data_IF_455666803241
#
_entry.id   IF_455666803241
#
_cell.length_a   1.000
_cell.length_b   1.000
_cell.length_c   1.000
_cell.angle_alpha   90.00
_cell.angle_beta   90.00
_cell.angle_gamma   90.00
#
_symmetry.space_group_name_H-M   'P 1'
#
loop_
_entity.id
_entity.type
_entity.pdbx_description
1 polymer ?
#
# COMPACT_ATOMS: atom_id res chain seq x y z
N UNK A 1 -53.31 13.58 -54.92
CA UNK A 1 -54.58 14.06 -53.94
C UNK A 1 -53.58 14.40 -52.75
N UNK A 2 -53.90 15.74 -52.22
CA UNK A 2 -53.36 16.29 -51.62
C UNK A 2 -54.16 15.86 -50.16
N UNK A 3 -53.57 16.99 -49.03
CA UNK A 3 -53.89 16.97 -48.15
C UNK A 3 -53.03 17.61 -46.93
N UNK A 4 -52.94 19.02 -46.70
CA UNK A 4 -52.64 19.77 -45.27
C UNK A 4 -52.93 19.10 -44.41
N UNK A 5 -52.53 19.38 -42.98
CA UNK A 5 -52.90 20.33 -42.05
C UNK A 5 -51.97 20.33 -40.72
N UNK A 6 -51.29 21.49 -40.74
CA UNK A 6 -51.87 22.16 -39.26
C UNK A 6 -51.20 22.12 -38.38
N UNK A 7 -50.36 23.20 -38.16
CA UNK A 7 -49.65 23.68 -36.81
C UNK A 7 -50.74 23.86 -35.59
N UNK A 8 -50.18 23.19 -34.55
CA UNK A 8 -50.32 23.80 -33.59
C UNK A 8 -49.50 24.07 -32.62
N UNK A 9 -50.20 25.25 -31.71
CA UNK A 9 -48.85 26.39 -30.93
C UNK A 9 -48.45 25.80 -29.76
N UNK A 10 -47.46 26.64 -29.76
CA UNK A 10 -46.97 26.70 -28.20
C UNK A 10 -47.86 27.31 -27.14
N UNK A 11 -47.66 25.84 -25.90
CA UNK A 11 -48.09 26.46 -24.91
C UNK A 11 -47.08 27.55 -23.71
N UNK A 12 -47.00 27.90 -22.98
CA UNK A 12 -46.47 29.36 -22.15
C UNK A 12 -46.09 27.82 -21.34
N UNK A 13 -44.83 27.72 -20.51
CA UNK A 13 -44.72 27.51 -19.26
C UNK A 13 -43.94 28.37 -18.14
N UNK A 14 -44.35 29.02 -17.16
CA UNK A 14 -44.04 29.70 -16.21
C UNK A 14 -42.35 29.84 -16.01
N UNK A 15 -41.77 30.47 -15.99
CA UNK A 15 -40.76 31.15 -15.63
C UNK A 15 -40.12 30.73 -13.87
N UNK A 16 -39.56 29.52 -13.64
CA UNK A 16 -38.84 29.54 -12.14
C UNK A 16 -38.38 30.34 -12.42
N UNK A 17 -38.50 30.95 -10.81
CA UNK A 17 -37.85 32.64 -10.02
C UNK A 17 -36.50 31.85 -9.43
N UNK A 18 -35.68 32.59 -9.85
CA UNK A 18 -34.17 32.12 -9.13
C UNK A 18 -34.18 31.95 -7.80
N UNK A 19 -33.54 31.38 -6.54
CA UNK A 19 -33.54 31.73 -5.50
C UNK A 19 -31.71 32.31 -5.62
N UNK A 20 -31.95 33.54 -4.62
CA UNK A 20 -30.87 34.35 -4.15
C UNK A 20 -29.83 33.08 -3.78
N UNK A 21 -28.88 33.93 -4.77
CA UNK A 21 -27.03 33.40 -4.36
C UNK A 21 -27.00 34.25 -2.95
N UNK A 22 -26.97 32.57 -1.93
CA UNK A 22 -26.15 33.50 -0.62
C UNK A 22 -24.59 33.26 -0.71
N UNK A 23 -23.87 35.05 -1.21
CA UNK A 23 -22.52 34.63 -1.05
C UNK A 23 -22.01 34.22 0.42
N UNK A 24 -21.45 33.24 0.49
CA UNK A 24 -20.53 32.48 1.26
C UNK A 24 -18.88 33.13 0.81
N UNK A 25 -19.20 34.03 1.61
CA UNK A 25 -17.37 34.53 1.83
C UNK A 25 -17.00 33.14 2.23
N UNK A 26 -15.55 32.85 1.88
CA UNK A 26 -15.09 31.80 2.28
C UNK A 26 -13.98 32.29 3.25
N UNK A 27 -14.19 32.10 4.20
CA UNK A 27 -13.14 32.07 5.08
C UNK A 27 -12.12 31.00 5.06
N UNK A 28 -10.61 31.58 4.49
CA UNK A 28 -9.80 30.71 4.16
C UNK A 28 -9.34 30.48 5.84
N UNK A 29 -9.79 28.81 6.17
CA UNK A 29 -9.27 28.27 7.28
C UNK A 29 -7.57 27.52 6.82
N UNK A 30 -6.93 28.66 7.57
CA UNK A 30 -5.66 28.00 7.13
C UNK A 30 -4.97 26.77 8.13
N UNK A 31 -5.08 25.78 7.06
CA UNK A 31 -5.01 24.77 8.48
C UNK A 31 -3.05 25.02 8.77
N UNK A 32 -3.57 24.91 9.97
CA UNK A 32 -1.70 25.58 10.43
C UNK A 32 -1.40 23.76 10.72
N UNK A 33 -0.83 22.95 10.20
CA UNK A 33 -0.25 22.19 10.48
C UNK A 33 1.20 22.02 11.40
N UNK A 34 0.63 22.39 12.70
CA UNK A 34 1.92 22.32 13.37
C UNK A 34 3.15 21.24 13.10
N UNK A 35 3.94 21.51 12.83
CA UNK A 35 5.25 20.39 12.69
C UNK A 35 5.34 19.17 13.98
N UNK A 36 4.83 18.42 13.93
CA UNK A 36 4.97 16.95 15.19
C UNK A 36 6.35 17.36 15.61
N UNK A 37 6.84 18.33 16.69
CA UNK A 37 7.83 18.29 17.22
C UNK A 37 8.86 16.79 17.01
N UNK A 38 10.71 16.84 16.23
CA UNK A 38 11.17 16.10 16.20
C UNK A 38 11.26 15.39 17.96
N UNK A 39 10.36 13.87 17.96
CA UNK A 39 10.70 12.91 18.75
C UNK A 39 12.34 12.82 19.15
N UNK A 40 12.79 12.94 20.15
CA UNK A 40 14.49 13.12 20.50
C UNK A 40 14.57 11.58 20.40
N UNK A 41 15.14 10.91 19.23
CA UNK A 41 15.75 9.72 19.19
C UNK A 41 17.45 9.96 20.01
N UNK A 42 17.41 8.60 20.50
CA UNK A 42 18.99 8.64 20.92
C UNK A 42 20.19 8.76 20.23
N UNK A 43 20.77 10.03 19.66
CA UNK A 43 21.72 9.76 18.77
C UNK A 43 22.79 8.70 18.90
N UNK A 44 22.69 7.19 19.28
CA UNK A 44 23.61 6.26 19.36
C UNK A 44 23.42 4.75 18.45
N UNK A 45 22.03 4.63 18.06
CA UNK A 45 21.08 3.56 17.31
C UNK A 45 22.00 3.02 16.17
N UNK A 46 22.86 2.50 16.16
CA UNK A 46 23.51 1.92 15.00
C UNK A 46 22.19 0.00 14.20
N UNK A 47 21.79 0.59 13.30
CA UNK A 47 21.02 -0.21 12.78
C UNK A 47 22.02 -1.29 11.49
N UNK A 48 21.72 -2.38 11.95
CA UNK A 48 22.51 -3.88 11.61
C UNK A 48 21.68 -3.86 10.08
N UNK A 49 22.39 -4.38 8.93
CA UNK A 49 21.69 -4.96 7.60
C UNK A 49 20.95 -6.44 7.93
N UNK A 50 20.41 -6.46 7.23
CA UNK A 50 19.12 -8.03 6.97
C UNK A 50 18.26 -8.15 9.06
N UNK A 51 18.38 -7.40 9.15
CA UNK A 51 17.19 -7.10 10.43
C UNK A 51 16.20 -6.54 10.66
N UNK A 52 14.94 -7.57 11.54
CA UNK A 52 14.02 -6.33 11.38
C UNK A 52 14.02 -5.96 13.05
N UNK A 53 13.66 -4.88 13.61
CA UNK A 53 13.43 -3.87 14.28
C UNK A 53 11.96 -4.15 14.91
N UNK A 54 11.72 -4.42 16.53
CA UNK A 54 10.80 -3.87 17.08
C UNK A 54 11.13 -2.87 17.39
N UNK A 55 9.76 -1.49 16.95
CA UNK A 55 9.85 -0.40 17.05
C UNK A 55 8.70 0.60 16.01
N UNK A 56 8.74 1.85 16.49
CA UNK A 56 8.35 2.28 15.20
C UNK A 56 9.52 2.61 13.87
N UNK A 57 9.05 2.96 13.03
CA UNK A 57 9.85 3.15 12.09
C UNK A 57 10.18 4.94 12.33
N UNK A 58 9.32 5.83 12.50
CA UNK A 58 9.67 7.40 11.60
C UNK A 58 10.81 7.18 13.22
N UNK A 59 10.57 6.74 14.07
CA UNK A 59 11.45 7.30 15.37
C UNK A 59 13.07 6.14 15.04
N UNK A 60 12.80 5.14 14.55
CA UNK A 60 14.03 3.86 14.26
C UNK A 60 14.87 5.03 12.95
N UNK A 61 14.48 5.10 12.23
CA UNK A 61 14.85 5.41 10.75
C UNK A 61 15.56 6.94 11.08
N UNK A 62 14.82 7.53 11.98
CA UNK A 62 15.96 8.93 11.77
C UNK A 62 17.12 9.07 11.66
N UNK A 63 17.72 7.64 12.60
CA UNK A 63 19.74 7.38 12.46
C UNK A 63 20.15 6.80 11.03
N UNK A 64 19.31 6.57 10.24
CA UNK A 64 19.24 6.01 8.92
C UNK A 64 20.07 7.35 7.89
N UNK A 65 21.18 7.49 7.20
CA UNK A 65 21.39 8.02 6.40
C UNK A 65 20.50 8.48 5.28
N UNK A 66 20.60 9.96 5.05
CA UNK A 66 19.55 10.25 3.85
C UNK A 66 20.04 9.82 2.47
N UNK A 67 19.37 9.35 1.95
CA UNK A 67 19.35 9.06 0.39
C UNK A 67 19.98 7.73 0.55
N UNK A 68 20.38 6.67 1.35
CA UNK A 68 20.89 5.69 1.61
C UNK A 68 19.97 4.03 0.86
N UNK A 69 18.64 4.65 0.78
CA UNK A 69 17.69 3.25 0.53
C UNK A 69 17.65 3.30 -0.94
N UNK A 70 17.34 1.79 -1.66
CA UNK A 70 17.42 1.71 -3.06
C UNK A 70 15.67 1.49 -3.35
N UNK A 71 15.35 1.09 -2.64
CA UNK A 71 13.41 0.36 -2.61
C UNK A 71 12.59 0.62 -1.41
N UNK A 72 12.16 0.82 -1.18
CA UNK A 72 10.94 0.94 -0.31
C UNK A 72 9.56 0.47 -0.62
N UNK A 73 9.33 -0.69 0.41
CA UNK A 73 7.87 -1.65 0.09
C UNK A 73 7.20 -1.60 1.54
N UNK A 74 6.33 -0.64 1.63
CA UNK A 74 5.68 -0.33 2.68
C UNK A 74 3.86 -0.69 2.31
N UNK A 75 3.56 -1.70 3.46
CA UNK A 75 1.73 -2.14 3.57
C UNK A 75 1.75 -1.19 5.22
N UNK A 76 0.79 -0.16 5.15
CA UNK A 76 1.04 0.78 6.41
C UNK A 76 -0.36 0.12 6.63
N UNK A 77 -0.72 0.43 8.03
CA UNK A 77 -1.89 0.42 8.58
C UNK A 77 -3.12 1.34 7.51
N UNK A 78 -4.40 0.71 7.46
CA UNK A 78 -5.23 0.57 6.07
C UNK A 78 -6.47 1.45 6.83
N UNK A 79 -6.31 1.74 8.20
CA UNK A 79 -7.64 2.59 8.87
C UNK A 79 -8.90 1.99 8.04
N UNK A 80 -8.72 0.42 8.89
CA UNK A 80 -9.90 -0.07 7.79
C UNK A 80 -10.91 -0.73 8.80
N UNK A 81 -10.54 -0.56 9.93
CA UNK A 81 -11.32 -1.41 11.40
C UNK A 81 -12.80 -1.13 11.63
N UNK A 82 -12.46 0.46 11.95
CA UNK A 82 -13.33 1.36 12.62
C UNK A 82 -14.35 0.59 13.97
N UNK A 83 -13.03 0.11 15.22
CA UNK A 83 -13.11 -0.24 15.77
C UNK A 83 -14.25 -1.12 16.08
N UNK A 84 -14.45 -2.08 15.14
CA UNK A 84 -15.36 -3.29 14.75
C UNK A 84 -14.65 -4.83 14.93
N UNK A 85 -14.61 -5.14 16.33
CA UNK A 85 -13.94 -6.84 16.40
C UNK A 85 -15.26 -7.19 16.14
N UNK A 86 -15.06 -7.73 14.19
CA UNK A 86 -15.82 -8.80 13.98
C UNK A 86 -15.28 -10.07 14.19
N UNK A 87 -15.73 -10.86 15.35
CA UNK A 87 -15.43 -12.20 15.28
C UNK A 87 -16.53 -13.02 14.66
N UNK A 88 -16.02 -13.39 13.28
CA UNK A 88 -16.80 -14.45 12.36
C UNK A 88 -16.86 -15.84 12.81
N UNK A 89 -17.64 -16.54 13.78
CA UNK A 89 -17.34 -17.71 13.87
C UNK A 89 -18.08 -18.55 12.51
N UNK A 90 -17.38 -19.02 11.48
CA UNK A 90 -17.93 -19.71 10.43
C UNK A 90 -17.83 -21.09 10.73
N UNK A 91 -18.95 -21.56 11.20
CA UNK A 91 -18.83 -23.51 10.96
C UNK A 91 -19.17 -24.05 9.47
N UNK A 92 -17.80 -24.55 9.25
CA UNK A 92 -17.77 -26.01 8.12
C UNK A 92 -18.66 -25.28 6.65
N UNK A 93 -17.88 -24.21 6.21
CA UNK A 93 -18.23 -23.38 5.04
C UNK A 93 -16.76 -24.14 3.62
N UNK A 94 -17.20 -25.36 3.05
CA UNK A 94 -16.38 -25.96 2.24
C UNK A 94 -15.72 -25.24 1.22
N UNK A 95 -13.98 -25.24 1.65
CA UNK A 95 -12.64 -24.49 0.74
C UNK A 95 -12.56 -23.59 2.18
N UNK A 96 -12.78 -22.87 3.16
CA UNK A 96 -12.73 -21.90 4.09
C UNK A 96 -12.35 -22.71 5.54
N UNK A 97 -11.01 -22.63 5.67
CA UNK A 97 -10.69 -23.38 6.71
C UNK A 97 -10.38 -22.40 7.72
N UNK A 98 -11.42 -22.58 8.91
CA UNK A 98 -10.89 -22.09 10.21
C UNK A 98 -11.76 -20.82 10.43
N UNK A 99 -11.49 -20.52 11.60
CA UNK A 99 -12.03 -19.07 12.33
C UNK A 99 -11.73 -17.90 11.97
N UNK A 100 -12.13 -16.95 10.96
CA UNK A 100 -11.69 -15.42 11.00
C UNK A 100 -11.96 -14.48 12.08
N UNK A 101 -10.99 -14.13 12.89
CA UNK A 101 -10.76 -13.40 13.53
C UNK A 101 -10.04 -11.79 13.22
N UNK A 102 -11.40 -10.91 12.48
CA UNK A 102 -10.91 -9.81 12.34
C UNK A 102 -10.34 -9.48 13.39
N UNK A 103 -8.71 -8.74 13.76
CA UNK A 103 -8.29 -8.01 15.12
C UNK A 103 -8.73 -6.81 14.96
N UNK A 104 -9.58 -6.02 15.71
CA UNK A 104 -9.33 -4.00 15.69
C UNK A 104 -7.92 -4.33 16.01
N UNK A 105 -7.05 -3.68 15.40
CA UNK A 105 -5.26 -3.12 15.88
C UNK A 105 -5.99 -1.98 16.53
N UNK A 106 -5.16 -0.89 17.47
CA UNK A 106 -5.36 0.36 17.79
C UNK A 106 -5.21 1.42 16.66
N UNK A 107 -4.11 0.51 15.69
CA UNK A 107 -3.44 1.56 14.87
C UNK A 107 -4.36 1.70 13.78
N UNK A 108 -5.27 0.55 13.46
CA UNK A 108 -6.31 0.47 12.61
C UNK A 108 -7.94 1.49 12.49
N UNK A 109 -7.58 2.49 13.42
CA UNK A 109 -8.86 3.10 13.62
C UNK A 109 -8.79 4.62 14.46
N UNK A 110 -8.18 5.29 13.18
CA UNK A 110 -7.29 6.65 13.61
C UNK A 110 -8.33 7.87 13.11
N UNK A 111 -9.15 8.83 13.47
CA UNK A 111 -9.78 9.99 13.22
C UNK A 111 -8.75 10.32 11.83
N UNK A 112 -9.69 10.97 10.87
CA UNK A 112 -9.17 11.02 9.15
C UNK A 112 -7.94 12.02 9.46
N UNK A 113 -7.81 12.85 9.98
CA UNK A 113 -7.15 13.95 10.16
C UNK A 113 -5.89 13.19 10.71
N UNK A 114 -6.07 12.56 11.72
CA UNK A 114 -4.87 11.70 12.62
C UNK A 114 -3.76 10.69 11.50
N UNK A 115 -4.92 10.33 10.64
CA UNK A 115 -4.87 8.98 9.94
C UNK A 115 -3.65 9.77 8.70
N UNK A 116 -4.21 11.03 8.43
CA UNK A 116 -3.27 11.83 7.46
C UNK A 116 -2.26 12.06 7.72
N UNK A 117 -2.17 12.66 9.25
CA UNK A 117 -0.88 13.07 9.84
C UNK A 117 0.33 12.01 10.05
N UNK A 118 -0.29 11.18 10.25
CA UNK A 118 0.59 9.61 10.24
C UNK A 118 1.15 9.68 8.82
N UNK A 119 0.16 9.40 7.67
CA UNK A 119 0.64 8.80 6.43
C UNK A 119 1.68 9.86 6.02
N UNK A 120 1.43 11.28 6.42
CA UNK A 120 2.65 12.36 5.86
C UNK A 120 3.86 12.40 6.55
N UNK A 121 4.14 11.58 8.06
CA UNK A 121 5.10 11.65 8.93
C UNK A 121 5.91 10.48 8.09
N UNK A 122 5.09 9.81 7.85
CA UNK A 122 5.94 8.14 7.82
C UNK A 122 6.30 8.26 6.15
N UNK A 123 5.86 8.63 5.48
CA UNK A 123 5.94 9.36 3.92
C UNK A 123 7.38 10.19 3.43
N UNK A 124 7.10 11.44 4.70
CA UNK A 124 8.37 12.32 4.47
C UNK A 124 9.60 11.55 4.95
N UNK A 125 9.83 10.75 5.79
CA UNK A 125 10.91 9.99 6.27
C UNK A 125 10.90 9.17 5.32
N UNK A 126 10.20 7.85 4.47
CA UNK A 126 10.31 7.59 3.84
C UNK A 126 10.78 8.36 2.49
N UNK A 127 10.88 9.22 1.98
CA UNK A 127 11.44 10.33 0.62
C UNK A 127 12.55 10.73 1.24
N UNK A 128 12.64 11.27 2.34
CA UNK A 128 14.46 11.62 3.12
C UNK A 128 15.35 10.64 2.90
N UNK A 129 14.52 9.20 3.30
CA UNK A 129 15.74 7.61 3.01
C UNK A 129 16.06 7.29 2.04
N UNK A 130 15.17 7.73 0.27
CA UNK A 130 15.21 6.79 -0.66
C UNK A 130 16.36 7.54 -1.66
N UNK A 131 16.75 7.12 -2.26
CA UNK A 131 17.80 7.01 -3.12
C UNK A 131 16.89 8.33 -4.15
N UNK A 132 17.87 9.06 -4.96
CA UNK A 132 17.46 9.80 -6.65
C UNK A 132 16.92 8.46 -7.42
N UNK A 133 18.04 7.65 -7.49
CA UNK A 133 17.42 6.22 -8.27
C UNK A 133 16.30 5.32 -7.81
N UNK A 134 15.92 4.93 -6.71
CA UNK A 134 15.20 4.60 -5.61
C UNK A 134 14.11 4.60 -5.88
N UNK A 135 13.04 3.29 -5.88
CA UNK A 135 11.54 3.70 -6.01
C UNK A 135 10.78 3.26 -4.66
N UNK A 136 9.79 3.67 -4.31
CA UNK A 136 8.96 3.12 -3.31
C UNK A 136 7.52 2.23 -3.87
N UNK A 137 6.84 1.42 -3.15
CA UNK A 137 5.61 0.88 -3.53
C UNK A 137 5.22 0.70 -2.29
N UNK A 138 3.76 1.31 -2.24
CA UNK A 138 3.01 1.36 -0.93
C UNK A 138 1.11 0.77 -1.18
N UNK A 139 1.26 -0.04 -0.53
CA UNK A 139 0.02 -0.81 -0.65
C UNK A 139 -1.19 -0.11 0.45
N UNK A 140 -2.16 -0.48 -0.35
CA UNK A 140 -3.41 0.56 0.14
C UNK A 140 -4.49 -0.04 -0.23
N UNK A 141 -5.71 -0.05 0.19
CA UNK A 141 -6.99 -0.10 -0.04
C UNK A 141 -8.15 0.92 -0.22
N UNK A 142 -9.45 1.16 -0.68
CA UNK A 142 -10.25 1.92 -0.89
C UNK A 142 -10.49 2.89 0.10
N UNK A 143 -10.27 2.40 1.11
CA UNK A 143 -9.85 2.76 2.65
C UNK A 143 -9.00 4.01 2.75
N UNK A 144 -7.58 3.38 2.31
CA UNK A 144 -6.25 4.58 2.45
C UNK A 144 -5.64 4.66 1.33
N UNK A 145 -5.88 4.31 0.35
CA UNK A 145 -4.81 5.00 -1.13
C UNK A 145 -5.43 6.32 -1.89
N UNK A 146 -6.71 6.59 -1.31
CA UNK A 146 -6.70 7.88 -1.58
C UNK A 146 -5.94 9.30 -0.89
N UNK A 147 -6.06 8.44 0.92
CA UNK A 147 -5.16 9.30 1.71
C UNK A 147 -3.58 9.40 0.96
N UNK A 148 -3.50 8.28 1.03
CA UNK A 148 -1.78 7.90 0.75
C UNK A 148 -1.29 9.00 -0.70
N UNK A 149 -2.30 8.76 -1.61
CA UNK A 149 -1.96 9.23 -2.87
C UNK A 149 -2.26 11.38 -2.65
N UNK A 150 -2.78 11.61 -2.28
CA UNK A 150 -3.00 13.03 -1.60
C UNK A 150 -1.31 13.72 -0.45
N UNK A 151 -1.17 12.98 0.61
CA UNK A 151 0.05 12.75 0.99
C UNK A 151 0.87 12.78 0.12
N UNK A 152 1.40 12.10 -0.72
CA UNK A 152 2.88 11.82 -1.81
C UNK A 152 3.05 12.91 -2.04
N UNK A 153 1.58 13.59 -3.19
CA UNK A 153 1.07 14.57 -3.75
C UNK A 153 1.81 15.82 -2.79
N UNK A 154 1.50 16.09 -1.26
CA UNK A 154 1.56 17.19 -0.72
C UNK A 154 3.42 17.43 -0.14
N UNK A 155 3.74 16.24 0.00
CA UNK A 155 5.65 16.09 -0.37
C UNK A 155 6.05 15.65 -1.64
N UNK A 156 5.66 16.39 -2.76
CA UNK A 156 5.91 15.91 -4.40
C UNK A 156 6.66 15.20 -4.43
N UNK A 157 6.13 13.53 -3.53
CA UNK A 157 6.92 12.49 -4.04
C UNK A 157 5.82 12.13 -5.80
N UNK A 158 6.67 11.91 -6.79
CA UNK A 158 6.38 11.63 -7.90
C UNK A 158 5.61 10.31 -8.08
N UNK A 159 4.27 10.04 -8.28
CA UNK A 159 3.27 8.72 -8.32
C UNK A 159 3.63 8.84 -9.97
N UNK A 160 4.69 7.33 -10.30
CA UNK A 160 4.96 6.95 -11.54
C UNK A 160 3.54 6.22 -11.78
N UNK A 161 3.25 5.34 -11.09
CA UNK A 161 2.08 4.27 -11.50
C UNK A 161 0.94 4.48 -10.48
N UNK A 162 -0.49 3.92 -10.85
CA UNK A 162 -1.34 2.99 -9.58
C UNK A 162 -1.57 2.03 -10.07
N UNK A 163 -1.46 0.69 -9.02
CA UNK A 163 -1.49 -0.63 -9.70
C UNK A 163 -2.86 -1.37 -8.89
N UNK A 164 -3.79 -1.52 -10.01
CA UNK A 164 -4.54 -2.93 -9.48
C UNK A 164 -4.39 -4.14 -9.39
N UNK A 165 -4.05 -4.27 -7.75
CA UNK A 165 -3.95 -6.02 -7.55
C UNK A 165 -4.75 -6.69 -7.63
N UNK A 166 -5.55 -7.09 -8.98
CA UNK A 166 -6.89 -7.80 -9.07
C UNK A 166 -6.58 -9.20 -7.84
N UNK A 167 -7.13 -9.56 -7.11
CA UNK A 167 -7.10 -11.01 -6.02
C UNK A 167 -8.36 -11.66 -6.40
N UNK A 168 -8.34 -12.90 -7.52
CA UNK A 168 -8.97 -13.64 -8.31
C UNK A 168 -9.56 -14.31 -7.02
N UNK A 169 -9.08 -14.61 -5.85
CA UNK A 169 -9.62 -15.67 -5.43
C UNK A 169 -9.98 -15.03 -3.54
N UNK A 170 -10.47 -13.35 -3.45
CA UNK A 170 -10.82 -12.65 -2.65
C UNK A 170 -11.74 -13.47 -1.71
N UNK A 171 -11.97 -13.15 -0.35
CA UNK A 171 -12.86 -13.48 0.14
C UNK A 171 -14.22 -12.73 -0.22
N UNK A 172 -15.33 -13.83 -0.02
CA UNK A 172 -17.09 -13.40 -0.04
C UNK A 172 -17.37 -12.25 0.58
N UNK A 173 -17.84 -11.38 0.38
CA UNK A 173 -18.76 -10.54 1.11
C UNK A 173 -20.24 -10.75 1.77
N UNK A 174 -20.16 -11.06 3.12
CA UNK A 174 -21.11 -12.07 3.89
C UNK A 174 -21.92 -11.17 4.11
N UNK A 175 -21.75 -10.19 4.24
CA UNK A 175 -22.71 -9.05 4.50
C UNK A 175 -24.13 -8.81 3.89
N UNK A 176 -24.04 -9.35 2.11
CA UNK A 176 -24.99 -9.53 1.17
C UNK A 176 -25.11 -7.50 0.96
N UNK A 177 -24.74 -7.20 1.28
CA UNK A 177 -24.51 -5.31 1.01
C UNK A 177 -23.74 -4.22 0.23
N UNK A 178 -22.77 -5.19 0.21
CA UNK A 178 -21.38 -4.91 -0.92
C UNK A 178 -20.92 -5.70 -1.73
N UNK A 179 -20.38 -4.99 -2.76
CA UNK A 179 -19.49 -5.93 -3.67
C UNK A 179 -18.55 -6.66 -2.85
N UNK A 180 -17.98 -7.80 -3.07
CA UNK A 180 -16.39 -8.13 -2.93
C UNK A 180 -15.44 -7.36 -3.39
N UNK A 181 -14.64 -7.10 -2.25
CA UNK A 181 -13.11 -6.63 -2.45
C UNK A 181 -12.50 -7.06 -2.88
N UNK A 182 -12.12 -7.41 -4.11
CA UNK A 182 -11.55 -8.31 -4.95
C UNK A 182 -9.93 -7.57 -6.02
N UNK A 183 -9.89 -6.57 -5.21
CA UNK A 183 -8.78 -5.79 -5.43
C UNK A 183 -8.46 -4.98 -4.07
N UNK A 184 -6.59 -4.49 -4.21
CA UNK A 184 -5.41 -3.44 -3.67
C UNK A 184 -5.34 -2.42 -4.08
N UNK A 185 -4.87 -1.67 -4.12
CA UNK A 185 -4.27 -0.81 -5.19
C UNK A 185 -2.80 -0.70 -4.56
N UNK A 186 -1.70 -0.26 -5.06
CA UNK A 186 -0.35 0.03 -5.32
C UNK A 186 0.00 1.36 -5.91
N UNK A 187 0.80 2.07 -4.95
CA UNK A 187 0.99 3.09 -5.66
C UNK A 187 2.82 2.88 -5.34
N UNK A 188 2.75 2.87 -6.82
CA UNK A 188 4.57 2.86 -7.44
C UNK A 188 5.09 4.58 -7.62
N UNK A 189 5.67 4.86 -7.00
CA UNK A 189 6.74 6.02 -6.61
C UNK A 189 8.08 6.16 -6.71
N UNK A 190 8.43 7.83 -6.50
CA UNK A 190 9.74 7.90 -6.77
C UNK A 190 9.44 9.35 -5.72
N UNK A 191 11.09 9.38 -5.30
CA UNK A 191 10.96 10.78 -4.19
C UNK A 191 11.36 11.93 -4.76
N UNK A 192 10.48 12.30 -6.02
CA UNK A 192 10.17 13.52 -6.90
C UNK A 192 11.41 14.42 -7.19
N UNK A 193 11.17 15.28 -8.04
CA UNK A 193 12.64 15.56 -8.74
C UNK A 193 12.71 15.34 -10.19
N UNK A 194 14.14 15.21 -10.31
CA UNK A 194 14.48 14.46 -11.58
C UNK A 194 14.39 13.01 -11.85
N UNK A 195 13.09 12.69 -13.04
CA UNK A 195 13.63 10.95 -13.52
C UNK A 195 14.02 10.60 -13.69
N UNK A 196 15.05 10.01 -12.35
CA UNK A 196 16.55 9.14 -12.51
C UNK A 196 16.30 7.71 -11.81
N UNK A 197 14.64 7.18 -11.49
CA UNK A 197 14.29 5.59 -10.90
C UNK A 197 14.95 4.81 -11.79
N UNK A 198 15.18 3.58 -10.95
CA UNK A 198 15.52 2.60 -11.98
C UNK A 198 14.28 1.70 -12.34
N UNK A 199 13.91 1.12 -13.36
CA UNK A 199 13.38 0.64 -13.79
C UNK A 199 13.66 -0.28 -14.86
N UNK A 200 13.50 -1.97 -14.89
CA UNK A 200 14.16 -2.69 -15.27
C UNK A 200 12.69 -3.43 -16.34
N UNK A 201 12.93 -2.40 -17.56
CA UNK A 201 12.16 -2.42 -18.86
C UNK A 201 12.02 -4.08 -19.44
N UNK A 202 13.29 -4.44 -19.66
CA UNK A 202 13.17 -5.72 -20.14
C UNK A 202 12.75 -7.03 -19.32
N UNK A 203 12.92 -7.08 -18.05
CA UNK A 203 12.13 -7.85 -17.25
C UNK A 203 10.58 -7.25 -17.20
N UNK A 204 10.18 -6.51 -17.36
CA UNK A 204 8.84 -6.21 -17.48
C UNK A 204 8.18 -7.03 -18.65
N UNK A 205 8.61 -7.32 -19.82
CA UNK A 205 8.47 -7.67 -20.78
C UNK A 205 9.01 -9.08 -20.80
N UNK A 206 9.92 -9.94 -20.55
CA UNK A 206 10.19 -10.89 -20.70
C UNK A 206 10.48 -11.65 -19.41
N UNK A 207 10.28 -11.16 -18.61
CA UNK A 207 10.37 -11.55 -17.28
C UNK A 207 9.28 -13.21 -16.59
N UNK A 208 9.78 -14.13 -16.26
CA UNK A 208 8.42 -14.99 -15.68
C UNK A 208 7.68 -14.18 -14.64
N UNK A 209 6.00 -14.17 -15.70
CA UNK A 209 4.96 -14.45 -14.84
C UNK A 209 4.05 -14.61 -14.35
N UNK A 210 3.76 -16.21 -14.97
CA UNK A 210 3.11 -17.51 -15.08
C UNK A 210 2.28 -17.35 -14.32
N UNK A 211 2.27 -16.77 -13.47
CA UNK A 211 1.05 -16.33 -12.16
C UNK A 211 -0.26 -15.37 -12.21
N UNK A 212 0.25 -14.86 -13.40
CA UNK A 212 -0.76 -13.51 -13.76
C UNK A 212 -0.84 -13.62 -14.93
N UNK A 213 -2.25 -14.14 -14.93
CA UNK A 213 -3.63 -14.25 -16.10
C UNK A 213 -3.60 -13.35 -17.25
N UNK A 214 -2.94 -11.94 -16.79
CA UNK A 214 -3.26 -11.07 -17.01
C UNK A 214 -2.34 -10.45 -18.21
N UNK A 215 -0.44 -10.61 -18.26
CA UNK A 215 0.40 -10.66 -18.54
C UNK A 215 0.66 -11.54 -19.69
N UNK A 216 1.27 -10.75 -20.58
CA UNK A 216 1.15 -11.48 -22.43
C UNK A 216 2.48 -11.50 -22.35
N UNK A 217 3.13 -12.71 -22.52
CA UNK A 217 4.95 -13.28 -22.73
C UNK A 217 5.04 -11.69 -23.94
N UNK A 218 6.35 -11.55 -23.73
CA UNK A 218 6.99 -10.54 -24.72
C UNK A 218 6.37 -8.94 -24.49
N UNK A 219 5.45 -8.65 -23.97
CA UNK A 219 4.60 -7.57 -24.01
C UNK A 219 4.76 -6.80 -22.28
N UNK A 220 5.10 -5.47 -22.60
CA UNK A 220 5.35 -4.67 -21.14
C UNK A 220 4.35 -5.00 -20.30
N UNK A 221 4.42 -4.99 -19.25
CA UNK A 221 3.26 -5.12 -17.95
C UNK A 221 2.67 -4.03 -17.78
N UNK A 222 1.39 -4.28 -17.77
CA UNK A 222 -0.02 -3.41 -17.19
C UNK A 222 -0.18 -3.10 -15.90
N UNK A 223 -0.70 -2.39 -15.92
CA UNK A 223 -0.88 -1.70 -14.21
C UNK A 223 -2.20 -2.83 -13.39
N UNK A 224 -2.69 -3.93 -13.87
CA UNK A 224 -3.43 -4.26 -13.80
C UNK A 224 -3.01 -5.99 -13.27
N UNK A 225 -2.88 -6.43 -12.39
CA UNK A 225 -2.16 -7.71 -11.93
C UNK A 225 -2.54 -8.80 -11.25
N UNK A 226 -3.43 -9.94 -12.50
CA UNK A 226 -4.11 -10.74 -11.88
C UNK A 226 -3.40 -11.57 -10.84
N UNK A 227 -3.10 -11.43 -9.51
CA UNK A 227 -2.42 -12.12 -8.55
C UNK A 227 -2.90 -13.16 -7.79
N UNK A 228 -3.32 -14.72 -7.36
CA UNK A 228 -4.28 -14.72 -5.95
C UNK A 228 -3.42 -14.52 -4.75
N UNK A 229 -4.70 -14.49 -4.03
CA UNK A 229 -4.04 -13.76 -2.79
C UNK A 229 -3.33 -15.16 -1.81
N UNK A 230 -3.32 -16.43 -2.70
CA UNK A 230 -2.79 -17.15 -1.72
C UNK A 230 -1.34 -17.29 -1.08
N UNK A 231 -1.20 -17.65 -0.20
CA UNK A 231 0.41 -18.31 0.21
C UNK A 231 0.38 -19.72 0.06
N UNK A 232 1.87 -20.08 -0.33
CA UNK A 232 2.05 -21.68 0.40
C UNK A 232 2.26 -21.74 1.45
N UNK A 233 2.09 -22.97 2.12
CA UNK A 233 2.11 -23.37 3.64
C UNK A 233 3.52 -23.34 3.97
N UNK A 234 4.38 -22.90 3.26
CA UNK A 234 5.99 -22.53 4.09
C UNK A 234 5.61 -20.88 4.46
N UNK A 235 4.93 -20.17 3.41
CA UNK A 235 4.95 -18.94 3.84
C UNK A 235 4.13 -18.81 5.59
N UNK A 236 3.65 -19.49 6.28
CA UNK A 236 2.63 -19.68 7.07
C UNK A 236 3.29 -20.79 8.26
N UNK A 237 4.39 -20.88 8.26
CA UNK A 237 5.00 -22.33 8.67
C UNK A 237 5.08 -21.87 10.09
N UNK A 238 5.38 -20.44 10.01
CA UNK A 238 5.76 -20.38 12.02
C UNK A 238 4.74 -19.10 12.36
N UNK A 239 3.77 -19.05 12.12
CA UNK A 239 2.19 -18.03 12.39
C UNK A 239 2.07 -17.74 10.85
N UNK A 240 0.75 -16.57 11.33
CA UNK A 240 -0.13 -15.87 10.46
C UNK A 240 -0.32 -14.69 11.34
N UNK A 241 -0.55 -13.55 9.93
CA UNK A 241 -0.27 -12.56 10.25
C UNK A 241 -1.69 -12.30 9.20
N UNK A 242 -2.72 -10.99 9.80
CA UNK A 242 -4.21 -11.01 9.19
C UNK A 242 -4.08 -10.61 7.91
N UNK A 243 -3.07 -9.81 7.41
CA UNK A 243 -2.63 -8.98 6.63
C UNK A 243 -1.75 -9.25 5.93
N UNK A 244 -1.12 -10.17 5.85
CA UNK A 244 -0.04 -10.84 5.06
C UNK A 244 0.11 -11.39 3.55
N UNK A 245 0.98 -10.31 3.03
CA UNK A 245 1.01 -10.40 1.73
C UNK A 245 1.99 -11.89 1.25
N UNK A 246 1.67 -12.04 -0.15
CA UNK A 246 2.67 -13.55 -0.73
C UNK A 246 3.68 -12.64 -1.18
N UNK A 247 4.82 -13.33 -0.63
CA UNK A 247 5.84 -12.89 -1.15
C UNK A 247 6.38 -12.71 -2.36
N UNK A 248 5.70 -13.24 -3.51
CA UNK A 248 5.68 -13.25 -5.07
C UNK A 248 5.47 -11.63 -5.42
N UNK A 249 4.67 -11.09 -4.60
CA UNK A 249 4.24 -9.70 -5.02
C UNK A 249 5.45 -9.18 -4.70
N UNK A 250 5.90 -9.22 -3.83
CA UNK A 250 7.04 -8.08 -3.04
C UNK A 250 8.58 -8.66 -4.34
N UNK A 251 8.56 -9.58 -4.37
CA UNK A 251 9.69 -10.31 -5.69
C UNK A 251 8.70 -9.37 -6.81
N UNK A 252 7.87 -9.30 -7.23
CA UNK A 252 7.66 -8.54 -8.64
C UNK A 252 8.16 -6.88 -8.05
N UNK A 253 7.93 -6.38 -7.49
CA UNK A 253 8.26 -5.08 -7.37
C UNK A 253 9.64 -4.55 -7.40
N UNK A 254 10.60 -5.91 -6.33
CA UNK A 254 12.32 -5.94 -6.63
C UNK A 254 12.47 -6.10 -7.79
N UNK A 255 12.02 -7.06 -8.55
CA UNK A 255 12.83 -7.51 -10.08
C UNK A 255 12.53 -6.21 -10.74
N UNK A 256 11.34 -5.28 -10.39
CA UNK A 256 10.92 -4.14 -11.38
C UNK A 256 11.58 -2.84 -11.20
N UNK A 257 12.39 -2.90 -10.36
CA UNK A 257 12.92 -1.52 -9.77
C UNK A 257 14.33 -1.62 -8.76
N UNK A 258 14.49 -2.86 -8.94
CA UNK A 258 16.06 -2.90 -8.03
C UNK A 258 16.84 -3.88 -8.65
N UNK A 259 17.95 -4.34 -7.98
CA UNK A 259 18.96 -5.47 -8.30
C UNK A 259 19.59 -5.93 -6.90
N UNK A 260 20.30 -7.30 -7.06
CA UNK A 260 21.01 -7.40 -6.14
C UNK A 260 22.15 -7.17 -5.69
N UNK A 261 21.96 -6.92 -4.16
CA UNK A 261 23.11 -5.70 -3.61
C UNK A 261 22.16 -4.73 -3.02
N UNK A 262 21.34 -4.17 -3.98
CA UNK A 262 20.57 -2.82 -3.60
C UNK A 262 20.02 -3.22 -1.94
N UNK A 263 19.85 -2.23 -1.21
CA UNK A 263 18.84 -1.67 0.39
C UNK A 263 17.36 -1.58 -0.13
N UNK A 264 16.81 -2.80 0.65
CA UNK A 264 15.16 -2.40 0.73
C UNK A 264 15.05 -2.11 2.10
N UNK A 265 13.80 -1.31 2.65
CA UNK A 265 13.40 -0.68 3.40
C UNK A 265 11.78 -1.31 3.59
N UNK A 266 11.92 -1.75 4.83
CA UNK A 266 10.20 -2.20 5.08
C UNK A 266 9.54 -1.95 6.38
N UNK A 267 9.21 -0.24 6.31
CA UNK A 267 8.51 0.04 7.17
C UNK A 267 7.40 -0.24 8.25
N UNK A 268 6.50 -1.19 7.66
CA UNK A 268 5.81 -2.12 8.45
C UNK A 268 5.73 -3.48 8.22
N UNK A 269 6.75 -4.16 8.62
CA UNK A 269 7.22 -5.64 8.16
C UNK A 269 6.08 -6.49 8.49
N UNK A 270 5.19 -6.62 9.57
CA UNK A 270 4.78 -7.26 9.53
C UNK A 270 5.27 -8.43 9.97
N UNK A 271 4.34 -9.69 9.23
CA UNK A 271 5.64 -11.07 9.07
C UNK A 271 6.72 -11.08 8.24
N UNK A 272 6.82 -10.21 7.54
CA UNK A 272 8.36 -10.49 7.02
C UNK A 272 8.25 -11.07 5.52
N UNK A 273 7.25 -10.62 5.15
CA UNK A 273 7.09 -11.29 3.32
C UNK A 273 8.28 -10.32 2.68
N UNK A 274 8.23 -9.22 3.01
CA UNK A 274 9.06 -8.36 1.73
C UNK A 274 10.31 -8.32 1.99
N UNK A 275 10.84 -8.60 3.07
CA UNK A 275 12.14 -9.07 3.95
C UNK A 275 12.19 -10.36 3.34
N UNK A 276 11.60 -11.24 3.57
CA UNK A 276 11.84 -13.16 2.84
C UNK A 276 12.15 -12.92 1.58
N UNK A 277 11.14 -11.67 0.83
CA UNK A 277 11.35 -11.22 -0.84
C UNK A 277 13.14 -10.88 -1.62
N UNK A 278 13.11 -9.88 -0.07
CA UNK A 278 14.76 -9.16 -0.12
C UNK A 278 15.44 -9.86 -0.28
N UNK A 279 15.41 -10.66 0.86
CA UNK A 279 16.41 -11.71 1.19
C UNK A 279 16.64 -12.82 -0.09
N UNK A 280 15.82 -13.32 -0.76
CA UNK A 280 15.29 -14.50 -1.50
C UNK A 280 15.72 -13.49 -3.15
N UNK A 281 15.55 -12.14 -3.05
CA UNK A 281 16.16 -11.53 -4.60
C UNK A 281 17.54 -11.08 -4.42
N UNK A 282 18.55 -11.36 -3.19
CA UNK A 282 19.84 -11.05 -2.97
C UNK A 282 20.10 -9.38 -2.73
N UNK A 283 18.40 -9.02 -2.13
CA UNK A 283 19.15 -7.77 -1.91
C UNK A 283 19.27 -7.70 -0.18
N UNK A 284 20.07 -7.02 0.60
CA UNK A 284 19.85 -5.82 1.39
C UNK A 284 18.50 -5.78 2.00
N UNK A 285 18.49 -5.65 3.57
CA UNK A 285 17.15 -5.59 3.91
C UNK A 285 17.26 -4.84 5.18
N UNK A 286 16.24 -3.49 5.78
CA UNK A 286 15.81 -3.54 7.10
C UNK A 286 14.39 -3.35 7.79
N UNK A 287 14.18 -4.10 8.45
CA UNK A 287 12.34 -3.77 8.27
C UNK A 287 12.38 -3.81 10.01
N UNK A 288 11.24 -2.86 10.15
CA UNK A 288 10.16 -1.94 11.03
C UNK A 288 8.65 -2.88 11.62
N UNK A 289 8.81 -3.12 13.21
CA UNK A 289 7.40 -4.01 13.44
C UNK A 289 7.46 -3.54 14.49
N UNK A 290 6.14 -3.00 14.93
CA UNK A 290 5.94 -2.33 16.49
C UNK A 290 4.98 -3.83 17.60
N UNK A 291 4.74 -4.88 16.95
CA UNK A 291 4.45 -6.25 17.47
C UNK A 291 5.52 -7.43 17.62
N UNK A 292 6.08 -7.28 18.87
CA UNK A 292 7.56 -8.68 18.84
C UNK A 292 6.94 -9.72 18.50
N UNK A 293 5.96 -10.26 18.64
CA UNK A 293 5.29 -11.33 18.01
C UNK A 293 5.17 -11.62 16.52
N UNK A 294 4.86 -10.39 16.02
CA UNK A 294 5.17 -10.43 14.63
C UNK A 294 6.33 -10.52 14.16
N UNK A 295 7.70 -9.33 15.01
CA UNK A 295 8.97 -9.66 14.71
C UNK A 295 9.92 -11.23 14.65
N UNK A 296 9.13 -12.18 15.61
CA UNK A 296 9.52 -13.24 16.10
C UNK A 296 9.03 -14.34 14.92
N UNK A 297 7.81 -14.10 14.27
CA UNK A 297 7.42 -14.88 13.20
C UNK A 297 8.36 -14.47 11.75
N UNK A 298 8.69 -13.12 11.51
CA UNK A 298 9.32 -12.72 10.65
C UNK A 298 11.01 -13.38 10.76
N UNK A 299 11.42 -13.22 11.86
CA UNK A 299 12.94 -13.68 12.08
C UNK A 299 12.89 -15.28 11.81
N UNK A 300 12.31 -15.88 12.28
CA UNK A 300 11.95 -17.48 11.73
C UNK A 300 11.94 -18.07 10.06
N UNK A 301 11.52 -17.25 9.69
CA UNK A 301 10.99 -17.13 8.66
C UNK A 301 12.13 -16.85 7.70
N UNK A 302 12.97 -15.70 7.71
CA UNK A 302 14.04 -15.61 7.40
C UNK A 302 15.37 -16.49 7.66
N UNK A 303 15.27 -16.85 8.72
CA UNK A 303 16.12 -18.11 9.08
C UNK A 303 16.17 -19.50 8.70
N UNK A 304 14.92 -19.74 7.87
CA UNK A 304 14.46 -20.65 7.13
C UNK A 304 14.43 -20.73 6.11
N UNK A 305 14.91 -19.47 5.00
CA UNK A 305 16.29 -19.43 3.86
C UNK A 305 17.32 -19.75 3.64
N UNK A 306 17.04 -20.82 3.37
CA UNK A 306 18.24 -21.33 3.31
C UNK A 306 19.12 -19.85 1.94
N UNK A 307 20.60 -19.66 2.64
CA UNK A 307 21.57 -18.72 1.65
C UNK A 307 21.74 -19.29 0.84
N UNK A 308 21.33 -18.69 -0.66
CA UNK A 308 21.76 -18.71 -2.15
C UNK A 308 22.78 -20.00 -2.54
#
# INVERSE_FOLDING_TARGET
>A
MSTNTALASRSDQPKRRGRPRKDVTAQGASVTTNPIAPHHVPSNITLDLNEIYTGNFIELAASLPDKSVDIIIADPPYNASKGNILSMQYGNLPGFGGAWQKIAEVWDDMPLDQYLAFTLSWLAEAKRLLKPTGSMWVHGTYHSAGITNVAMQMLEIEIINEIIWYKRNSFPNLSGRRLTASHETILWAHRGGKRAYNFNYEHSKEGDFSDDQLKVPGKQMRTVWDLPNNKPRNEQAFGKHPAQKPVRLAKRFIRLSAQPGDLCLVPFAGSGSECVAAKQEGLRFIGFETDPAYVEIARQRLNAIDEP
#
